data_IF_958294148448
#
_entry.id   IF_958294148448
#
_cell.length_a   1.000
_cell.length_b   1.000
_cell.length_c   1.000
_cell.angle_alpha   90.00
_cell.angle_beta   90.00
_cell.angle_gamma   90.00
#
_symmetry.space_group_name_H-M   'P 1'
#
loop_
_entity.id
_entity.type
_entity.pdbx_description
1 polymer ?
#
# COMPACT_ATOMS: atom_id res chain seq x y z
N UNK A 1 13.18 -20.38 57.88
CA UNK A 1 13.98 -21.33 57.89
C UNK A 1 14.34 -21.14 55.85
N UNK A 2 15.37 -20.91 55.97
CA UNK A 2 17.00 -21.04 55.21
C UNK A 2 16.85 -20.05 53.50
N UNK A 3 17.93 -19.14 54.17
CA UNK A 3 18.64 -18.83 53.09
C UNK A 3 19.32 -19.34 52.41
N UNK A 4 19.42 -19.76 51.21
CA UNK A 4 20.78 -20.35 50.53
C UNK A 4 20.85 -19.01 48.98
N UNK A 5 21.49 -18.24 49.29
CA UNK A 5 22.53 -17.10 47.97
C UNK A 5 23.29 -18.14 47.65
N UNK A 6 24.00 -17.73 46.17
CA UNK A 6 25.41 -18.06 45.57
C UNK A 6 26.02 -16.76 44.47
N UNK A 7 26.68 -16.66 44.54
CA UNK A 7 27.49 -15.21 43.94
C UNK A 7 28.04 -15.50 42.48
N UNK A 8 28.08 -14.57 42.39
CA UNK A 8 28.55 -13.96 40.84
C UNK A 8 30.19 -14.35 40.53
N UNK A 9 30.48 -14.87 39.18
CA UNK A 9 32.07 -14.37 39.16
C UNK A 9 31.69 -14.11 37.88
N UNK A 10 32.52 -12.54 37.73
CA UNK A 10 33.13 -11.71 36.76
C UNK A 10 34.43 -12.31 36.66
N UNK A 11 35.39 -12.77 34.99
CA UNK A 11 36.20 -12.33 34.90
C UNK A 11 36.43 -11.43 33.35
N UNK A 12 37.36 -10.91 33.98
CA UNK A 12 37.82 -9.73 33.06
C UNK A 12 39.19 -10.02 33.02
N UNK A 13 39.55 -10.34 31.55
CA UNK A 13 41.00 -10.64 31.03
C UNK A 13 41.05 -9.38 30.80
N UNK A 14 41.94 -8.78 30.92
CA UNK A 14 42.65 -7.32 30.64
C UNK A 14 44.08 -7.84 29.72
N UNK A 15 44.07 -7.32 28.30
CA UNK A 15 45.04 -8.01 27.13
C UNK A 15 46.14 -6.59 27.23
N UNK A 16 47.31 -6.50 28.10
CA UNK A 16 48.18 -5.53 27.37
C UNK A 16 49.35 -5.95 26.57
N UNK A 17 49.16 -5.26 25.61
CA UNK A 17 50.12 -5.18 24.28
C UNK A 17 51.34 -3.65 24.98
N UNK A 18 52.46 -4.39 24.84
CA UNK A 18 53.50 -3.64 25.28
C UNK A 18 54.27 -3.40 23.74
N UNK A 19 54.44 -1.72 23.83
CA UNK A 19 54.96 -1.34 22.68
C UNK A 19 56.71 -1.12 22.86
N UNK A 20 57.34 -1.81 22.26
CA UNK A 20 58.70 -1.70 22.40
C UNK A 20 59.36 -0.84 21.10
N UNK A 21 59.92 0.87 21.56
CA UNK A 21 60.48 0.98 20.40
C UNK A 21 62.19 0.83 20.36
N UNK A 22 61.95 0.55 19.34
CA UNK A 22 64.22 0.53 19.10
C UNK A 22 64.42 2.20 18.45
N UNK A 23 65.62 2.11 18.49
CA UNK A 23 66.07 3.59 18.07
C UNK A 23 67.10 3.54 16.33
N UNK A 24 66.46 4.61 15.82
CA UNK A 24 66.82 4.45 14.65
C UNK A 24 68.90 4.96 14.68
N UNK A 25 69.69 4.61 14.00
CA UNK A 25 70.67 4.94 13.31
C UNK A 25 70.68 5.89 12.68
N UNK A 26 71.08 7.04 12.63
CA UNK A 26 71.52 8.16 11.57
C UNK A 26 72.75 8.12 10.60
N UNK A 27 72.66 7.46 9.70
CA UNK A 27 73.83 7.54 8.59
C UNK A 27 73.58 8.91 7.61
N UNK A 28 74.80 9.51 7.88
CA UNK A 28 74.89 10.89 6.68
C UNK A 28 75.15 10.27 5.37
N UNK A 29 74.98 10.96 4.49
CA UNK A 29 75.37 10.74 3.10
C UNK A 29 76.11 11.38 2.50
N UNK A 30 76.99 10.75 1.65
CA UNK A 30 78.17 10.98 0.71
C UNK A 30 77.15 11.53 -0.44
N UNK A 31 78.14 12.91 -0.82
CA UNK A 31 78.00 13.46 -2.18
C UNK A 31 78.42 13.13 -3.52
N UNK A 32 77.21 12.56 -4.80
CA UNK A 32 77.99 12.10 -5.57
C UNK A 32 77.57 13.05 -6.46
N UNK A 33 77.99 13.08 -7.67
CA UNK A 33 77.59 14.58 -8.86
C UNK A 33 76.77 14.05 -9.45
N UNK A 34 75.58 15.50 -9.52
CA UNK A 34 74.73 15.52 -10.19
C UNK A 34 74.64 15.02 -11.92
N UNK A 35 74.06 14.70 -12.53
CA UNK A 35 74.01 14.73 -14.05
C UNK A 35 73.02 15.82 -14.54
N UNK A 36 73.66 16.44 -15.57
CA UNK A 36 72.65 17.28 -16.43
C UNK A 36 71.38 17.10 -16.78
N UNK A 37 70.32 18.28 -16.38
CA UNK A 37 69.01 17.98 -17.24
C UNK A 37 68.79 17.62 -18.59
N UNK A 38 68.39 15.93 -18.70
CA UNK A 38 67.45 15.95 -20.09
C UNK A 38 66.30 16.79 -20.50
N UNK A 39 66.16 17.10 -21.71
CA UNK A 39 64.77 18.21 -21.58
C UNK A 39 63.37 17.22 -21.56
N UNK A 40 62.82 17.37 -20.27
CA UNK A 40 61.53 17.02 -20.18
C UNK A 40 60.85 16.81 -21.40
N UNK A 41 59.76 15.82 -21.90
CA UNK A 41 58.67 16.18 -23.37
C UNK A 41 57.70 16.81 -22.44
N UNK A 42 57.21 18.03 -23.28
CA UNK A 42 56.31 18.93 -22.63
C UNK A 42 54.93 17.72 -22.11
N UNK A 43 54.59 17.49 -21.23
CA UNK A 43 52.97 16.63 -20.89
C UNK A 43 52.18 17.64 -21.16
N UNK A 44 51.42 17.00 -23.04
CA UNK A 44 50.44 17.43 -23.15
C UNK A 44 49.08 17.45 -22.04
N UNK A 45 48.67 18.95 -21.16
CA UNK A 45 48.01 18.55 -20.65
C UNK A 45 46.53 18.14 -21.36
N UNK A 46 45.94 16.78 -20.73
CA UNK A 46 45.26 16.57 -21.11
C UNK A 46 43.95 16.74 -20.33
N UNK A 47 43.31 17.72 -21.19
CA UNK A 47 41.64 18.69 -20.89
C UNK A 47 41.02 17.37 -20.57
N UNK A 48 40.64 17.67 -19.23
CA UNK A 48 39.98 16.44 -18.68
C UNK A 48 38.88 17.30 -18.97
N UNK A 49 38.08 16.61 -19.39
CA UNK A 49 36.90 16.83 -19.88
C UNK A 49 35.78 16.36 -19.07
N UNK A 50 35.17 17.49 -18.35
CA UNK A 50 34.50 17.44 -17.14
C UNK A 50 33.40 16.84 -17.71
N UNK A 51 32.87 15.55 -17.11
CA UNK A 51 31.48 14.76 -17.32
C UNK A 51 30.16 15.84 -17.47
N UNK A 52 30.12 16.27 -18.61
CA UNK A 52 28.63 17.26 -18.97
C UNK A 52 27.72 16.37 -18.12
N UNK A 53 26.81 16.46 -17.33
CA UNK A 53 25.97 16.13 -16.80
C UNK A 53 24.64 16.55 -17.49
N UNK A 54 24.28 15.91 -18.80
CA UNK A 54 22.86 16.11 -19.38
C UNK A 54 22.02 15.43 -18.65
N UNK A 55 21.39 16.56 -17.59
CA UNK A 55 19.99 16.14 -16.73
C UNK A 55 19.06 16.06 -17.90
N UNK A 56 18.93 15.10 -18.46
CA UNK A 56 17.36 14.73 -18.96
C UNK A 56 16.44 14.71 -18.35
N UNK A 57 15.56 16.16 -18.23
CA UNK A 57 14.29 15.75 -17.20
C UNK A 57 13.22 15.09 -18.08
N UNK A 58 13.07 13.99 -17.77
CA UNK A 58 12.08 13.07 -18.13
C UNK A 58 10.79 12.85 -17.59
N UNK A 59 9.62 13.13 -17.62
CA UNK A 59 8.30 12.57 -17.27
C UNK A 59 7.75 11.37 -17.41
N UNK A 60 7.57 10.36 -16.70
CA UNK A 60 7.15 8.93 -16.81
C UNK A 60 5.68 8.78 -16.53
N UNK A 61 5.01 8.84 -17.38
CA UNK A 61 3.41 8.34 -16.81
C UNK A 61 2.91 6.65 -17.24
N UNK A 62 2.56 5.88 -15.84
CA UNK A 62 1.68 5.13 -16.54
C UNK A 62 -0.03 5.29 -17.10
N UNK A 63 0.37 3.97 -18.41
CA UNK A 63 -0.46 4.39 -19.36
C UNK A 63 -0.67 3.08 -19.50
N UNK A 64 -2.49 2.82 -19.23
CA UNK A 64 -3.00 1.60 -19.36
C UNK A 64 -3.82 1.49 -20.85
N UNK A 65 -3.56 0.95 -21.84
CA UNK A 65 -4.18 0.75 -23.10
C UNK A 65 -5.01 -0.29 -23.23
N UNK A 66 -6.19 -0.23 -23.67
CA UNK A 66 -7.72 -0.88 -23.41
C UNK A 66 -8.37 -0.67 -24.27
N UNK A 67 -8.81 -2.06 -25.30
CA UNK A 67 -9.32 -1.80 -26.48
C UNK A 67 -10.77 -1.66 -26.25
N UNK A 68 -11.60 -1.23 -27.04
CA UNK A 68 -13.73 -1.11 -27.23
C UNK A 68 -13.83 -2.17 -26.24
N UNK A 69 -13.42 -3.56 -26.36
CA UNK A 69 -14.03 -4.72 -25.45
C UNK A 69 -13.27 -4.48 -23.95
N UNK A 70 -12.33 -3.71 -23.70
CA UNK A 70 -11.70 -3.73 -22.33
C UNK A 70 -10.89 -4.84 -22.09
N UNK A 71 -10.02 -5.23 -23.68
CA UNK A 71 -9.13 -6.15 -23.62
C UNK A 71 -7.65 -5.76 -23.46
N UNK A 72 -6.83 -5.76 -22.95
CA UNK A 72 -5.42 -5.24 -22.87
C UNK A 72 -4.98 -4.77 -24.22
N UNK A 73 -4.04 -4.14 -24.54
CA UNK A 73 -3.49 -4.01 -26.01
C UNK A 73 -2.17 -3.99 -26.09
N UNK A 74 -1.40 -5.37 -26.38
CA UNK A 74 0.30 -5.26 -26.04
C UNK A 74 0.81 -4.33 -27.08
N UNK A 75 0.26 -3.60 -27.81
CA UNK A 75 0.85 -3.32 -29.34
C UNK A 75 0.64 -1.47 -29.34
N UNK A 76 0.70 -0.90 -28.08
CA UNK A 76 1.24 0.51 -27.94
C UNK A 76 2.11 0.89 -28.63
N UNK A 77 2.21 1.90 -29.48
CA UNK A 77 3.77 2.50 -30.11
C UNK A 77 3.82 3.90 -29.66
N UNK A 78 4.68 4.52 -30.04
CA UNK A 78 4.69 6.28 -29.82
C UNK A 78 4.01 7.04 -30.21
N UNK A 79 3.65 6.64 -31.55
CA UNK A 79 2.75 7.67 -32.43
C UNK A 79 1.19 7.59 -31.95
N UNK A 80 1.05 6.28 -31.18
CA UNK A 80 -0.23 5.74 -31.20
C UNK A 80 -0.88 6.63 -29.97
N UNK A 81 -0.09 7.67 -29.07
CA UNK A 81 -0.21 8.33 -27.68
C UNK A 81 0.16 9.57 -28.08
N UNK A 82 -1.05 10.52 -27.23
CA UNK A 82 -0.99 11.53 -27.59
C UNK A 82 -1.40 12.35 -26.17
N UNK A 83 -0.22 12.89 -25.76
CA UNK A 83 0.09 13.52 -24.42
C UNK A 83 -0.41 15.09 -24.35
N UNK A 84 -0.97 15.22 -23.60
CA UNK A 84 -1.03 17.06 -23.13
C UNK A 84 -0.61 17.51 -21.52
N UNK A 85 0.51 18.15 -21.79
CA UNK A 85 0.54 19.06 -20.33
C UNK A 85 0.24 20.58 -20.01
N UNK A 86 -1.06 20.47 -19.09
CA UNK A 86 -1.28 22.04 -19.17
C UNK A 86 -1.97 22.36 -20.65
N UNK A 87 -2.59 21.63 -21.03
CA UNK A 87 -3.21 21.70 -22.84
C UNK A 87 -2.41 21.62 -23.47
N UNK A 88 -0.90 21.91 -23.28
CA UNK A 88 0.26 21.68 -24.28
C UNK A 88 0.92 20.22 -24.80
N UNK A 89 0.74 20.32 -25.98
CA UNK A 89 0.96 18.79 -26.65
C UNK A 89 2.98 18.29 -25.89
N UNK A 90 2.80 17.15 -25.70
CA UNK A 90 4.07 16.35 -25.57
C UNK A 90 4.68 15.98 -26.76
N UNK A 91 5.85 15.54 -26.80
CA UNK A 91 7.01 14.49 -27.73
C UNK A 91 6.54 13.34 -26.76
N UNK A 92 5.97 12.55 -27.38
CA UNK A 92 6.34 11.19 -26.68
C UNK A 92 7.81 10.54 -27.13
N UNK A 93 8.51 9.84 -26.71
CA UNK A 93 9.81 9.76 -26.75
C UNK A 93 10.00 7.91 -26.94
N UNK A 94 9.39 7.92 -25.70
CA UNK A 94 9.30 5.64 -25.47
C UNK A 94 8.20 5.52 -25.07
N UNK A 95 7.26 4.86 -25.78
CA UNK A 95 6.29 3.67 -25.18
C UNK A 95 7.04 2.08 -24.95
N UNK A 96 7.20 1.54 -23.00
CA UNK A 96 7.79 0.29 -23.10
C UNK A 96 6.57 0.13 -21.76
N UNK A 97 6.70 -1.39 -21.91
CA UNK A 97 6.26 -2.36 -20.89
C UNK A 97 7.33 -2.83 -19.28
N UNK A 98 7.06 -2.13 -19.05
CA UNK A 98 7.77 -2.33 -17.60
C UNK A 98 7.31 -3.14 -16.30
N UNK A 99 7.70 -4.04 -15.85
CA UNK A 99 7.53 -5.11 -14.65
C UNK A 99 7.38 -4.06 -13.65
N UNK A 100 6.20 -4.26 -13.25
CA UNK A 100 5.26 -3.32 -12.02
C UNK A 100 5.78 -3.93 -10.80
N UNK A 101 5.99 -2.36 -9.95
CA UNK A 101 6.34 -2.25 -8.98
C UNK A 101 4.89 -2.19 -7.45
N UNK A 102 4.49 -3.14 -7.78
CA UNK A 102 3.35 -2.98 -6.56
C UNK A 102 3.40 -3.49 -5.40
N UNK A 103 2.82 -2.62 -3.93
CA UNK A 103 2.68 -2.18 -2.66
C UNK A 103 1.08 -2.74 -2.46
N UNK A 104 0.90 -3.68 -1.89
CA UNK A 104 -0.41 -4.00 -1.11
C UNK A 104 -0.62 -3.51 0.17
N UNK A 105 -1.19 -2.75 0.19
CA UNK A 105 -1.54 -2.09 1.92
C UNK A 105 -2.74 -2.93 2.17
N UNK A 106 -2.97 -3.82 3.55
CA UNK A 106 -4.20 -4.73 3.48
C UNK A 106 -4.30 -3.82 5.27
N UNK A 107 -5.71 -3.69 4.80
CA UNK A 107 -6.37 -2.95 6.26
C UNK A 107 -7.13 -4.19 6.91
N UNK A 108 -6.67 -4.87 8.06
CA UNK A 108 -6.06 -5.86 9.19
C UNK A 108 -7.15 -4.87 10.35
N UNK A 109 -7.60 -3.64 11.07
CA UNK A 109 -8.05 -3.57 11.61
C UNK A 109 -9.47 -3.75 11.30
N UNK A 110 -10.14 -3.29 12.74
CA UNK A 110 -11.62 -3.01 13.44
C UNK A 110 -12.13 -4.44 13.26
N UNK A 111 -11.24 -5.59 13.29
CA UNK A 111 -12.18 -6.35 13.28
C UNK A 111 -12.71 -6.82 15.08
N UNK A 112 -12.11 -6.45 15.82
CA UNK A 112 -13.49 -7.04 17.25
C UNK A 112 -14.20 -5.78 17.61
N UNK A 113 -14.77 -4.83 16.92
CA UNK A 113 -15.33 -3.24 17.21
C UNK A 113 -16.31 -3.53 18.11
N UNK A 114 -17.01 -4.43 18.30
CA UNK A 114 -18.35 -4.81 19.09
C UNK A 114 -19.30 -4.55 17.85
N UNK A 115 -19.37 -4.40 17.01
CA UNK A 115 -20.57 -3.61 15.83
C UNK A 115 -21.62 -4.84 15.54
N UNK A 116 -21.27 -5.62 16.14
CA UNK A 116 -22.75 -6.63 16.09
C UNK A 116 -22.29 -7.61 14.88
N UNK A 117 -21.77 -7.84 13.70
CA UNK A 117 -21.35 -8.06 12.43
C UNK A 117 -20.77 -7.32 11.47
N UNK A 118 -20.30 -6.11 11.84
CA UNK A 118 -19.92 -5.35 11.14
C UNK A 118 -18.54 -5.32 10.74
N UNK A 119 -17.98 -6.02 11.30
CA UNK A 119 -16.42 -6.25 10.82
C UNK A 119 -15.75 -6.79 9.73
N UNK A 120 -14.48 -6.09 8.91
CA UNK A 120 -13.37 -6.65 8.23
C UNK A 120 -12.99 -8.02 8.26
N UNK A 121 -13.49 -8.70 7.59
CA UNK A 121 -12.68 -10.22 7.74
C UNK A 121 -11.36 -10.18 7.32
N UNK A 122 -10.52 -10.24 8.01
CA UNK A 122 -8.57 -10.50 7.57
C UNK A 122 -8.85 -11.87 7.41
N UNK A 123 -9.67 -12.98 6.83
CA UNK A 123 -9.11 -13.91 6.13
C UNK A 123 -9.90 -13.03 4.87
N UNK A 124 -10.59 -12.43 4.60
CA UNK A 124 -11.07 -12.53 3.55
C UNK A 124 -9.92 -11.44 2.51
N UNK A 125 -9.53 -10.11 3.42
CA UNK A 125 -8.20 -9.63 2.93
C UNK A 125 -7.13 -10.29 2.84
N UNK A 126 -6.55 -11.36 3.46
CA UNK A 126 -5.88 -12.37 3.19
C UNK A 126 -5.99 -13.32 1.69
N UNK A 127 -7.43 -13.57 1.65
CA UNK A 127 -7.68 -14.25 0.26
C UNK A 127 -7.69 -13.04 -1.20
N UNK A 128 -8.25 -11.98 -0.56
CA UNK A 128 -7.98 -11.31 -1.88
C UNK A 128 -6.47 -10.87 -2.55
N UNK A 129 -6.47 -10.71 -1.72
CA UNK A 129 -4.63 -10.42 -1.52
C UNK A 129 -3.67 -11.42 -2.36
N UNK A 130 -3.99 -12.93 -2.07
CA UNK A 130 -3.21 -13.74 -2.49
C UNK A 130 -3.76 -14.16 -4.04
N UNK A 131 -4.83 -13.88 -4.14
CA UNK A 131 -5.56 -14.05 -5.47
C UNK A 131 -5.07 -12.85 -6.35
N UNK A 132 -4.54 -11.48 -5.84
CA UNK A 132 -4.33 -10.15 -6.66
C UNK A 132 -2.37 -11.10 -7.18
N UNK A 133 -1.93 -11.28 -6.03
CA UNK A 133 -0.79 -12.39 -6.02
C UNK A 133 -0.70 -13.06 -6.90
N UNK A 134 -1.13 -13.89 -6.89
CA UNK A 134 -0.82 -14.98 -8.07
C UNK A 134 -1.54 -14.60 -9.26
N UNK A 135 -1.96 -13.71 -9.42
CA UNK A 135 -2.54 -13.32 -10.82
C UNK A 135 -1.64 -11.98 -11.48
N UNK A 136 -0.56 -11.27 -10.64
CA UNK A 136 0.53 -10.78 -11.07
C UNK A 136 1.18 -11.23 -12.20
N UNK A 137 1.95 -10.10 -13.14
CA UNK A 137 2.61 -11.02 -13.58
C UNK A 137 3.94 -11.52 -13.28
N UNK A 138 5.02 -12.27 -13.84
CA UNK A 138 6.16 -12.48 -13.50
C UNK A 138 7.30 -11.48 -13.76
N UNK A 139 7.76 -11.50 -13.05
CA UNK A 139 8.92 -10.65 -12.86
C UNK A 139 9.00 -9.37 -12.39
N UNK A 140 7.28 -8.97 -11.40
CA UNK A 140 6.96 -7.96 -10.91
C UNK A 140 7.50 -8.40 -9.14
N UNK A 141 7.92 -6.77 -8.86
CA UNK A 141 8.12 -6.69 -7.63
C UNK A 141 7.16 -6.40 -6.38
N UNK A 142 7.10 -7.39 -5.78
CA UNK A 142 5.70 -7.22 -4.33
C UNK A 142 6.39 -6.59 -3.07
N UNK A 143 5.51 -5.90 -2.24
CA UNK A 143 5.85 -5.63 -0.94
C UNK A 143 4.46 -5.80 -0.43
N UNK A 144 4.39 -5.67 0.75
CA UNK A 144 3.16 -6.17 1.72
C UNK A 144 2.87 -5.43 2.89
N UNK A 145 2.19 -4.50 2.83
CA UNK A 145 2.29 -3.46 4.21
C UNK A 145 1.00 -3.56 5.30
N UNK A 146 0.76 -3.90 5.90
CA UNK A 146 -0.59 -4.20 7.21
C UNK A 146 -0.69 -3.10 7.95
N UNK A 147 -1.88 -2.60 8.04
CA UNK A 147 -2.19 -2.23 9.24
C UNK A 147 -3.49 -2.29 9.91
N UNK A 148 -3.19 -1.85 11.14
CA UNK A 148 -4.52 -2.19 12.14
C UNK A 148 -3.83 -1.22 13.32
N UNK A 149 -3.61 -1.99 14.70
CA UNK A 149 -2.85 -1.06 15.58
C UNK A 149 -1.88 -0.21 15.66
N UNK A 150 -0.69 -0.90 14.31
CA UNK A 150 0.84 -0.10 14.02
C UNK A 150 -0.03 -0.42 12.34
N UNK A 151 1.38 0.43 11.89
CA UNK A 151 1.88 -0.50 10.29
C UNK A 151 3.08 -1.37 9.80
N UNK A 152 2.96 -2.26 9.56
CA UNK A 152 3.81 -3.00 9.80
C UNK A 152 4.29 -3.70 7.82
N UNK A 153 5.26 -3.81 7.63
CA UNK A 153 5.64 -4.43 6.43
C UNK A 153 6.25 -5.77 6.75
N UNK A 154 5.19 -6.41 6.49
CA UNK A 154 4.95 -8.05 6.80
C UNK A 154 5.87 -8.75 5.78
N UNK A 155 5.65 -8.46 4.67
CA UNK A 155 6.59 -8.83 3.37
C UNK A 155 7.38 -7.26 2.62
N UNK A 156 8.73 -7.56 2.57
CA UNK A 156 10.24 -6.34 2.14
C UNK A 156 9.35 -6.77 0.51
N UNK A 157 10.17 -5.77 -0.46
CA UNK A 157 10.09 -6.07 -2.15
C UNK A 157 10.88 -7.06 -2.44
N UNK A 158 10.43 -7.90 -3.34
CA UNK A 158 10.58 -9.53 -3.49
C UNK A 158 9.71 -9.44 -5.40
N UNK A 159 10.59 -10.14 -5.54
CA UNK A 159 10.37 -10.84 -7.37
C UNK A 159 9.91 -12.00 -6.51
N UNK A 160 10.09 -12.82 -5.31
CA UNK A 160 9.52 -14.03 -5.74
C UNK A 160 7.87 -14.01 -5.10
N UNK A 161 7.04 -14.62 -5.43
CA UNK A 161 5.95 -14.56 -5.22
C UNK A 161 5.12 -16.06 -4.25
N UNK A 162 6.13 -16.56 -4.15
CA UNK A 162 5.68 -18.03 -3.07
C UNK A 162 6.06 -17.24 -1.78
N UNK A 163 7.58 -16.56 -1.49
CA UNK A 163 7.39 -16.26 -0.39
C UNK A 163 6.92 -15.11 -0.09
N UNK A 164 6.20 -14.11 -0.68
CA UNK A 164 5.28 -13.21 -0.97
C UNK A 164 3.92 -13.86 -0.33
N UNK A 165 3.29 -14.96 -1.00
CA UNK A 165 2.39 -16.13 -0.63
C UNK A 165 2.57 -16.47 0.91
N UNK A 166 3.79 -17.13 1.01
CA UNK A 166 3.84 -17.70 2.22
C UNK A 166 3.54 -16.45 3.58
N UNK A 167 4.20 -15.21 3.22
CA UNK A 167 4.00 -14.02 4.15
C UNK A 167 2.51 -13.86 4.46
N UNK A 168 1.62 -13.70 3.37
CA UNK A 168 0.29 -13.27 3.38
C UNK A 168 -0.67 -14.52 4.36
N UNK A 169 -0.34 -15.60 3.99
CA UNK A 169 -0.60 -16.79 4.93
C UNK A 169 -0.03 -17.07 6.65
N UNK A 170 1.15 -16.64 6.86
CA UNK A 170 1.75 -16.93 8.20
C UNK A 170 1.97 -15.52 8.95
N UNK A 171 1.82 -14.21 8.22
CA UNK A 171 2.36 -13.06 9.29
C UNK A 171 1.06 -12.17 9.11
N UNK A 172 -0.27 -11.81 8.36
CA UNK A 172 -1.40 -11.27 7.95
C UNK A 172 -2.00 -11.47 9.69
N UNK A 173 -2.31 -10.23 10.44
CA UNK A 173 -2.67 -10.29 12.06
C UNK A 173 -4.24 -9.46 12.07
N UNK A 174 -5.05 -9.39 12.54
CA UNK A 174 -5.82 -8.74 12.89
C UNK A 174 -5.82 -7.46 13.95
N UNK A 175 -6.26 -6.84 14.13
CA UNK A 175 -6.31 -5.67 15.42
C UNK A 175 -7.58 -4.91 15.51
N UNK A 176 -7.53 -4.51 16.63
CA UNK A 176 -8.81 -3.02 16.95
C UNK A 176 -9.04 -2.12 16.31
N UNK A 177 -7.75 -1.71 16.03
CA UNK A 177 -7.67 -0.33 15.42
C UNK A 177 -7.33 -0.38 14.29
N UNK A 178 -7.64 0.82 12.85
CA UNK A 178 -7.27 0.99 11.57
C UNK A 178 -6.14 2.43 11.77
N UNK A 179 -5.14 2.46 11.32
CA UNK A 179 -4.33 3.62 11.28
C UNK A 179 -3.93 3.69 9.30
N UNK A 180 -5.07 4.00 9.24
CA UNK A 180 -5.37 4.42 7.73
C UNK A 180 -4.31 5.67 7.91
N UNK A 181 -4.30 7.07 7.87
CA UNK A 181 -3.29 7.97 7.68
C UNK A 181 -1.95 7.37 7.89
N UNK A 182 -1.20 6.89 8.66
CA UNK A 182 -0.12 6.20 9.04
C UNK A 182 0.41 5.40 7.77
N UNK A 183 -0.40 4.66 7.49
CA UNK A 183 -0.51 3.64 6.13
C UNK A 183 -0.37 4.24 4.75
N UNK A 184 -0.72 5.12 4.97
CA UNK A 184 -0.99 6.34 3.69
C UNK A 184 0.55 7.04 3.39
N UNK A 185 1.51 7.32 5.09
CA UNK A 185 2.43 8.05 4.69
C UNK A 185 3.38 6.60 4.68
N UNK A 186 3.55 5.50 5.01
CA UNK A 186 4.14 4.51 5.04
C UNK A 186 4.58 3.99 3.49
N UNK A 187 3.26 3.79 2.97
CA UNK A 187 3.15 4.10 1.56
C UNK A 187 4.07 4.36 0.60
N UNK A 188 3.65 5.66 0.50
CA UNK A 188 4.71 6.57 0.10
C UNK A 188 6.02 6.35 0.48
N UNK A 189 6.52 6.25 1.63
CA UNK A 189 7.86 5.93 1.93
C UNK A 189 8.38 4.74 1.19
N UNK A 190 7.44 3.82 1.00
CA UNK A 190 7.97 2.17 0.77
C UNK A 190 7.62 2.35 -0.62
N UNK A 191 7.65 3.29 -1.63
CA UNK A 191 7.63 3.50 -2.87
C UNK A 191 8.66 4.57 -3.41
N UNK A 192 9.67 5.33 -2.48
CA UNK A 192 10.98 6.33 -2.86
C UNK A 192 11.40 5.84 -3.41
N UNK A 193 11.91 4.12 -3.01
CA UNK A 193 13.28 4.10 -4.29
C UNK A 193 12.92 2.99 -5.07
N UNK A 194 11.36 2.89 -5.45
CA UNK A 194 11.47 2.55 -6.42
C UNK A 194 11.23 3.05 -8.03
N UNK A 195 11.26 2.93 -9.48
CA UNK A 195 11.02 3.66 -10.23
C UNK A 195 10.00 3.99 -10.46
N UNK A 196 10.00 5.70 -10.83
CA UNK A 196 8.95 5.82 -11.49
C UNK A 196 8.17 5.56 -12.50
N UNK A 197 6.53 5.62 -12.79
CA UNK A 197 6.07 5.13 -13.74
C UNK A 197 5.58 3.45 -14.03
N UNK A 198 6.18 2.51 -12.92
CA UNK A 198 6.03 1.10 -12.63
C UNK A 198 5.32 1.39 -11.38
N UNK A 199 5.27 1.96 -10.23
CA UNK A 199 4.73 2.05 -9.20
C UNK A 199 3.10 1.69 -8.96
N UNK A 200 2.42 0.93 -8.25
CA UNK A 200 1.70 0.74 -7.74
C UNK A 200 1.16 0.57 -6.56
N UNK A 201 0.14 0.96 -6.00
CA UNK A 201 -0.51 0.91 -4.71
C UNK A 201 -1.77 -0.18 -5.00
N UNK A 202 -1.90 -1.09 -4.22
CA UNK A 202 -3.58 -2.13 -3.99
C UNK A 202 -3.63 -2.01 -3.00
N UNK A 203 -4.87 -1.11 -2.47
CA UNK A 203 -5.61 -1.20 -1.11
C UNK A 203 -6.46 -1.77 -0.86
N UNK A 204 -6.58 -2.65 -0.12
CA UNK A 204 -7.71 -3.53 0.37
C UNK A 204 -8.39 -2.66 1.84
N UNK A 205 -9.25 -1.94 1.63
CA UNK A 205 -9.67 -0.98 2.89
C UNK A 205 -10.84 -0.48 3.04
N UNK A 206 -11.84 0.25 3.96
CA UNK A 206 -12.84 1.23 4.21
C UNK A 206 -12.20 2.51 4.23
N UNK A 207 -10.95 2.44 4.53
CA UNK A 207 -10.47 3.73 4.52
C UNK A 207 -11.03 4.74 6.03
N UNK A 208 -11.42 4.22 7.01
CA UNK A 208 -11.69 4.63 7.90
C UNK A 208 -10.76 4.47 8.89
N UNK A 209 -10.83 5.86 9.50
CA UNK A 209 -9.59 5.70 10.04
C UNK A 209 -9.87 5.60 11.81
N UNK A 210 -9.27 5.26 12.98
CA UNK A 210 -9.47 4.99 14.41
C UNK A 210 -9.16 6.42 14.67
N UNK A 211 -9.69 7.13 15.73
CA UNK A 211 -9.12 8.26 16.63
C UNK A 211 -7.90 8.31 17.49
N UNK A 212 -7.15 9.19 17.27
CA UNK A 212 -5.97 9.36 18.03
C UNK A 212 -4.82 8.62 17.30
N UNK A 213 -4.59 8.59 15.79
CA UNK A 213 -3.40 8.76 15.34
C UNK A 213 -2.63 9.68 15.09
N UNK A 214 -0.97 9.21 14.38
CA UNK A 214 -0.49 10.32 15.11
C UNK A 214 -0.04 11.39 13.66
N UNK A 215 -0.81 10.94 12.37
CA UNK A 215 -0.74 11.46 11.18
C UNK A 215 -1.49 12.12 10.85
N UNK A 216 -1.40 13.18 9.95
CA UNK A 216 -3.08 14.06 9.71
C UNK A 216 -3.09 13.64 8.35
N UNK A 217 -4.54 13.13 7.95
CA UNK A 217 -5.02 12.13 6.76
C UNK A 217 -4.82 13.46 5.61
N UNK A 218 -4.85 14.58 5.56
CA UNK A 218 -4.59 15.51 4.22
C UNK A 218 -3.28 15.48 4.01
N UNK A 219 -2.33 15.19 5.03
CA UNK A 219 -0.76 15.13 5.01
C UNK A 219 -0.46 13.96 4.27
N UNK A 220 -1.32 12.94 4.66
CA UNK A 220 -0.71 11.21 4.33
C UNK A 220 -1.32 11.28 2.90
N UNK A 221 -2.83 11.65 2.63
CA UNK A 221 -2.85 11.94 1.03
C UNK A 221 -1.60 12.45 0.21
N UNK A 222 -1.60 13.41 0.19
CA UNK A 222 -0.87 14.84 -0.09
C UNK A 222 0.40 13.90 -0.27
N UNK A 223 0.88 12.87 0.69
CA UNK A 223 2.28 12.20 0.44
C UNK A 223 2.35 11.02 -0.69
N UNK A 224 1.46 10.36 -0.43
CA UNK A 224 0.97 9.29 -1.36
C UNK A 224 0.91 10.11 -3.04
N UNK A 225 0.42 10.81 -3.22
CA UNK A 225 0.32 11.89 -4.21
C UNK A 225 1.91 11.92 -4.91
N UNK A 226 2.37 12.80 -4.24
CA UNK A 226 3.59 12.79 -4.55
C UNK A 226 4.42 11.93 -4.49
N UNK A 227 4.15 10.28 -4.48
CA UNK A 227 4.63 9.06 -4.60
C UNK A 227 4.46 8.68 -6.07
N UNK A 228 3.83 9.64 -6.52
CA UNK A 228 3.70 8.82 -8.26
C UNK A 228 3.68 7.66 -8.21
N UNK A 229 2.33 7.04 -8.05
CA UNK A 229 2.30 5.84 -8.17
C UNK A 229 0.78 6.04 -8.46
N UNK A 230 0.56 4.48 -9.63
CA UNK A 230 -1.38 3.97 -9.35
C UNK A 230 -1.66 4.17 -8.76
N UNK A 231 -2.76 4.27 -8.11
CA UNK A 231 -3.30 3.70 -6.64
C UNK A 231 -4.87 2.99 -7.12
N UNK A 232 -4.79 1.72 -7.44
CA UNK A 232 -5.79 1.00 -7.09
C UNK A 232 -6.48 0.41 -5.74
N UNK A 233 -7.97 0.57 -5.62
CA UNK A 233 -8.77 0.25 -4.24
C UNK A 233 -9.67 -0.77 -4.31
N UNK A 234 -9.86 -1.74 -3.67
CA UNK A 234 -10.84 -2.89 -3.51
C UNK A 234 -10.98 -2.23 -2.11
N UNK A 235 -12.44 -1.77 -1.91
CA UNK A 235 -13.02 -1.38 -0.85
C UNK A 235 -13.98 -2.27 -0.61
N UNK A 236 -14.14 -2.31 0.83
CA UNK A 236 -15.38 -2.92 2.14
C UNK A 236 -16.35 -2.22 1.97
N UNK A 237 -16.39 -1.02 1.58
CA UNK A 237 -17.36 0.34 1.90
C UNK A 237 -18.80 -0.49 1.07
N UNK A 238 -18.96 -0.83 0.18
CA UNK A 238 -20.74 -1.39 -0.22
C UNK A 238 -21.04 -2.80 0.63
N UNK A 239 -19.85 -3.50 0.81
CA UNK A 239 -20.17 -5.17 1.45
C UNK A 239 -20.23 -4.73 2.74
N UNK A 240 -19.76 -3.93 3.35
CA UNK A 240 -20.31 -3.44 4.68
C UNK A 240 -21.22 -3.09 4.91
N UNK A 241 -21.83 -2.05 4.23
CA UNK A 241 -23.09 -1.64 3.57
C UNK A 241 -24.16 -2.48 4.23
N UNK A 242 -24.21 -3.35 2.75
CA UNK A 242 -24.95 -4.16 2.67
C UNK A 242 -25.44 -5.37 4.02
N UNK A 243 -24.18 -6.17 4.29
CA UNK A 243 -24.07 -6.45 5.72
C UNK A 243 -24.51 -6.04 7.01
N UNK A 244 -24.72 -4.53 6.69
CA UNK A 244 -25.47 -4.09 7.64
C UNK A 244 -27.18 -3.89 7.59
N UNK A 245 -27.43 -3.68 6.48
CA UNK A 245 -28.88 -3.80 5.90
C UNK A 245 -29.86 -4.96 6.16
N UNK A 246 -29.07 -6.00 6.52
CA UNK A 246 -29.31 -7.51 6.59
C UNK A 246 -29.31 -7.93 7.79
N UNK A 247 -28.63 -7.30 8.80
CA UNK A 247 -28.22 -7.49 10.17
C UNK A 247 -29.11 -6.81 11.16
N UNK A 248 -30.08 -6.05 11.11
CA UNK A 248 -31.02 -5.87 11.76
C UNK A 248 -32.40 -6.35 12.15
N UNK A 249 -32.85 -7.62 12.29
CA UNK A 249 -33.52 -8.80 12.47
C UNK A 249 -32.90 -9.85 12.98
N UNK A 250 -32.01 -10.44 13.43
CA UNK A 250 -31.86 -11.64 13.96
C UNK A 250 -32.70 -12.20 14.83
N UNK A 251 -34.00 -13.05 14.04
CA UNK A 251 -34.44 -13.84 14.78
C UNK A 251 -33.95 -14.97 15.21
N UNK A 252 -33.75 -14.79 16.64
CA UNK A 252 -32.97 -16.04 17.53
C UNK A 252 -34.12 -17.27 17.67
N UNK A 253 -34.46 -18.21 16.91
CA UNK A 253 -35.23 -19.56 17.90
C UNK A 253 -34.27 -19.33 19.34
N UNK A 254 -35.31 -19.22 20.29
CA UNK A 254 -34.43 -19.69 21.53
C UNK A 254 -35.18 -20.79 21.59
N UNK A 255 -34.55 -21.91 21.59
CA UNK A 255 -34.77 -23.53 22.11
C UNK A 255 -34.48 -23.67 23.08
N UNK A 256 -35.60 -23.16 24.39
CA UNK A 256 -35.08 -23.43 25.96
C UNK A 256 -35.04 -25.13 25.67
N UNK A 257 -33.99 -25.12 25.61
CA UNK A 257 -33.85 -26.66 26.31
C UNK A 257 -34.49 -26.81 27.70
N UNK A 258 -35.35 -27.89 27.56
CA UNK A 258 -35.66 -28.29 28.96
C UNK A 258 -34.61 -28.73 30.03
N UNK A 259 -34.52 -27.66 30.84
CA UNK A 259 -34.15 -27.91 31.89
C UNK A 259 -34.52 -29.59 32.55
N UNK A 260 -34.43 -30.35 32.38
CA UNK A 260 -35.02 -31.29 33.18
C UNK A 260 -34.68 -31.63 34.66
N UNK A 261 -35.90 -32.02 35.30
CA UNK A 261 -35.69 -31.92 36.86
C UNK A 261 -35.66 -30.95 37.74
N UNK A 262 -36.52 -30.00 37.74
CA UNK A 262 -36.81 -29.43 38.48
C UNK A 262 -38.33 -29.64 39.20
N UNK A 263 -38.49 -30.57 40.14
CA UNK A 263 -40.15 -31.09 40.84
C UNK A 263 -40.64 -29.58 40.65
N UNK A 264 -40.69 -28.68 40.61
CA UNK A 264 -40.78 -27.12 41.05
C UNK A 264 -41.84 -26.76 40.20
N UNK A 265 -41.61 -27.64 38.23
CA UNK A 265 -42.48 -26.85 37.39
C UNK A 265 -43.75 -27.73 37.66
N UNK A 266 -44.51 -28.52 37.89
CA UNK A 266 -45.16 -28.87 38.18
C UNK A 266 -46.67 -28.51 38.97
N UNK A 267 -46.27 -27.61 39.53
CA UNK A 267 -47.87 -26.72 40.63
C UNK A 267 -47.44 -25.34 39.98
N UNK A 268 -47.65 -25.14 39.13
CA UNK A 268 -48.74 -23.56 38.62
C UNK A 268 -50.04 -23.60 39.42
N UNK A 269 -49.79 -23.20 40.60
CA UNK A 269 -51.78 -23.27 40.80
C UNK A 269 -52.53 -22.53 39.93
N UNK A 270 -52.40 -21.84 38.77
CA UNK A 270 -52.95 -20.62 38.15
C UNK A 270 -53.29 -21.33 37.27
N UNK A 271 -53.07 -22.69 36.26
CA UNK A 271 -53.63 -23.34 35.52
C UNK A 271 -53.85 -24.52 35.87
N UNK A 272 -55.23 -24.88 34.54
CA UNK A 272 -55.98 -26.12 34.78
C UNK A 272 -55.39 -27.59 34.69
N UNK A 273 -55.40 -28.54 35.36
CA UNK A 273 -55.04 -29.49 35.08
C UNK A 273 -54.99 -30.47 33.79
N UNK A 274 -53.65 -30.79 33.24
CA UNK A 274 -53.21 -31.12 32.07
C UNK A 274 -52.94 -30.44 31.05
N UNK A 275 -52.76 -29.07 31.11
CA UNK A 275 -52.36 -27.59 30.33
C UNK A 275 -50.70 -28.06 30.48
N UNK A 276 -50.86 -28.93 29.23
CA UNK A 276 -48.94 -28.37 28.51
C UNK A 276 -48.43 -27.25 28.34
N UNK A 277 -47.83 -26.89 28.87
CA UNK A 277 -47.25 -25.31 28.30
C UNK A 277 -46.70 -25.70 26.69
N UNK A 278 -47.43 -25.14 25.99
CA UNK A 278 -46.59 -25.03 24.59
C UNK A 278 -45.59 -24.40 24.53
N UNK A 279 -44.40 -24.85 24.14
CA UNK A 279 -43.08 -24.03 23.81
C UNK A 279 -43.34 -22.51 23.74
N UNK A 280 -43.26 -21.51 24.13
CA UNK A 280 -43.53 -20.02 23.23
C UNK A 280 -42.01 -19.95 22.40
N UNK A 281 -42.66 -20.17 21.23
CA UNK A 281 -42.18 -19.33 20.29
C UNK A 281 -41.67 -17.92 20.27
N UNK A 282 -40.71 -17.23 20.97
CA UNK A 282 -40.53 -16.39 21.62
C UNK A 282 -39.70 -15.22 20.20
N UNK A 283 -40.21 -14.52 19.46
CA UNK A 283 -39.10 -13.98 18.32
C UNK A 283 -38.68 -13.23 18.98
N UNK A 284 -37.72 -13.10 19.51
CA UNK A 284 -36.93 -11.54 20.68
C UNK A 284 -36.23 -10.65 19.31
N UNK A 285 -36.76 -9.76 18.95
CA UNK A 285 -36.37 -8.29 18.64
C UNK A 285 -35.38 -7.96 19.00
N UNK A 286 -33.99 -7.77 19.31
CA UNK A 286 -33.22 -7.76 19.67
C UNK A 286 -32.85 -5.87 19.40
N UNK A 287 -33.79 -4.73 19.72
CA UNK A 287 -33.78 -3.18 18.83
C UNK A 287 -32.87 -2.42 20.18
N UNK A 288 -31.34 -3.02 19.89
CA UNK A 288 -31.11 -1.37 20.42
C UNK A 288 -30.01 -0.35 20.24
N UNK A 289 -30.91 1.25 20.80
CA UNK A 289 -30.56 2.19 19.99
C UNK A 289 -28.87 2.90 20.19
N UNK A 290 -28.59 2.24 20.97
CA UNK A 290 -26.72 2.36 21.02
C UNK A 290 -26.45 2.09 19.81
N UNK A 291 -26.56 0.79 19.51
CA UNK A 291 -26.25 -0.34 18.35
C UNK A 291 -26.55 0.69 17.07
N UNK A 292 -27.41 1.23 17.08
CA UNK A 292 -28.19 1.67 15.66
C UNK A 292 -27.20 3.56 15.43
N UNK A 293 -26.83 4.01 16.69
CA UNK A 293 -26.39 4.86 16.57
C UNK A 293 -24.89 4.90 16.17
N UNK A 294 -24.15 3.88 16.60
CA UNK A 294 -23.03 3.46 16.57
C UNK A 294 -22.87 2.99 14.89
N UNK A 295 -23.87 2.10 14.12
CA UNK A 295 -24.24 2.18 13.26
C UNK A 295 -24.13 2.84 11.89
N UNK A 296 -24.96 4.02 12.10
CA UNK A 296 -25.37 5.50 11.43
C UNK A 296 -23.95 6.07 11.84
N UNK A 297 -23.37 6.32 12.50
CA UNK A 297 -22.23 6.94 12.22
C UNK A 297 -20.74 6.37 11.67
N UNK A 298 -20.49 4.67 11.87
CA UNK A 298 -19.66 3.99 11.04
C UNK A 298 -20.05 4.51 9.60
N UNK A 299 -21.30 4.38 9.51
CA UNK A 299 -21.80 4.57 7.41
C UNK A 299 -21.71 5.86 7.24
N UNK A 300 -21.79 6.89 8.20
CA UNK A 300 -21.16 8.25 7.50
C UNK A 300 -19.68 8.65 7.07
N UNK A 301 -18.75 7.76 7.94
CA UNK A 301 -17.29 8.00 8.13
C UNK A 301 -17.25 6.67 7.37
N UNK A 302 -17.67 5.39 6.56
CA UNK A 302 -17.27 4.95 5.62
C UNK A 302 -17.66 6.04 3.85
N UNK A 303 -19.04 6.22 4.34
CA UNK A 303 -19.29 7.26 2.78
C UNK A 303 -18.11 7.96 2.52
N UNK A 304 -17.77 9.10 3.99
CA UNK A 304 -16.80 10.17 3.89
C UNK A 304 -15.78 9.60 3.38
N UNK A 305 -15.04 8.41 4.09
CA UNK A 305 -14.02 7.98 3.47
C UNK A 305 -13.84 7.65 1.43
N UNK A 306 -15.26 7.07 1.53
CA UNK A 306 -15.21 6.65 -0.01
C UNK A 306 -14.82 7.48 -0.91
N UNK A 307 -15.45 8.71 -0.93
CA UNK A 307 -15.45 10.04 -1.79
C UNK A 307 -14.00 10.45 -1.72
N UNK A 308 -12.80 10.51 -0.75
CA UNK A 308 -10.91 10.46 -0.70
C UNK A 308 -10.77 9.55 -0.96
N UNK A 309 -11.08 8.18 -1.32
CA UNK A 309 -10.32 6.75 -2.02
C UNK A 309 -10.72 7.03 -3.52
N UNK A 310 -11.98 7.28 -4.12
CA UNK A 310 -12.44 7.68 -5.58
C UNK A 310 -11.44 8.59 -6.03
N UNK A 311 -11.58 10.02 -5.24
CA UNK A 311 -10.53 11.23 -5.62
C UNK A 311 -9.08 10.57 -5.63
N UNK A 312 -8.38 9.26 -4.78
CA UNK A 312 -7.29 9.42 -5.27
C UNK A 312 -6.98 8.13 -6.29
N UNK A 313 -7.79 7.26 -6.41
CA UNK A 313 -7.91 6.45 -7.58
C UNK A 313 -8.10 7.39 -8.66
N UNK A 314 -8.85 7.98 -9.03
CA UNK A 314 -8.77 8.88 -9.90
C UNK A 314 -7.73 9.80 -10.29
N UNK A 315 -7.28 10.47 -9.42
CA UNK A 315 -5.99 11.08 -9.48
C UNK A 315 -4.86 9.89 -10.32
N UNK A 316 -4.95 9.55 -9.64
CA UNK A 316 -3.80 8.50 -9.85
C UNK A 316 -3.83 7.79 -10.95
N UNK A 317 -4.90 7.26 -11.59
CA UNK A 317 -4.81 6.49 -12.55
C UNK A 317 -5.87 5.14 -12.54
N UNK A 318 -5.78 5.09 -11.20
CA UNK A 318 -6.17 3.70 -10.54
C UNK A 318 -7.73 3.77 -10.49
N UNK A 319 -7.69 2.43 -10.37
CA UNK A 319 -9.12 1.54 -10.29
C UNK A 319 -9.98 1.52 -8.44
N UNK A 320 -11.35 2.56 -8.55
CA UNK A 320 -11.82 1.97 -7.32
C UNK A 320 -12.80 1.05 -7.81
N UNK A 321 -12.78 -0.21 -6.97
CA UNK A 321 -13.55 -0.72 -6.81
C UNK A 321 -14.75 -1.18 -5.97
N UNK A 322 -15.76 -1.41 -5.63
CA UNK A 322 -16.95 -1.38 -4.85
C UNK A 322 -17.63 -2.67 -4.91
N UNK A 323 -16.86 -4.07 -4.50
CA UNK A 323 -17.51 -5.02 -4.30
C UNK A 323 -18.77 -5.10 -3.23
N UNK A 324 -19.63 -6.03 -3.99
CA UNK A 324 -20.77 -6.26 -2.54
C UNK A 324 -20.84 -7.66 -2.15
N UNK A 325 -20.08 -8.59 -2.37
CA UNK A 325 -19.95 -9.77 -2.10
C UNK A 325 -18.12 -10.49 -2.05
N UNK A 326 -17.83 -11.15 -1.34
CA UNK A 326 -16.97 -11.94 -1.25
C UNK A 326 -16.34 -12.37 -2.48
N UNK A 327 -16.90 -12.95 -2.74
CA UNK A 327 -16.44 -13.62 -4.46
C UNK A 327 -16.49 -12.22 -5.22
N UNK A 328 -17.07 -11.23 -5.44
CA UNK A 328 -17.43 -10.30 -6.25
C UNK A 328 -15.63 -9.69 -5.85
N UNK A 329 -15.60 -9.59 -4.54
CA UNK A 329 -13.89 -8.92 -4.35
C UNK A 329 -12.82 -9.67 -4.50
N UNK A 330 -12.90 -11.72 -4.40
CA UNK A 330 -12.20 -11.93 -4.76
C UNK A 330 -11.72 -11.92 -6.68
N UNK A 331 -12.85 -12.13 -7.43
CA UNK A 331 -12.99 -11.65 -8.87
C UNK A 331 -12.68 -10.58 -9.37
N UNK A 332 -12.77 -9.41 -9.00
CA UNK A 332 -12.02 -8.21 -8.85
C UNK A 332 -10.35 -7.27 -8.29
N UNK A 333 -9.89 -9.02 -7.69
CA UNK A 333 -8.38 -8.56 -7.63
C UNK A 333 -7.68 -8.95 -8.61
N UNK A 334 -8.53 -9.85 -9.57
CA UNK A 334 -8.34 -10.31 -10.54
C UNK A 334 -8.15 -8.71 -11.77
N UNK A 335 -8.94 -8.03 -11.49
CA UNK A 335 -9.38 -7.43 -12.36
C UNK A 335 -7.68 -6.35 -12.29
N UNK A 336 -7.79 -5.93 -11.19
CA UNK A 336 -6.52 -5.18 -10.52
C UNK A 336 -5.15 -5.85 -11.34
N UNK A 337 -5.38 -6.98 -10.77
CA UNK A 337 -3.83 -7.68 -11.70
C UNK A 337 -3.63 -7.76 -12.74
N UNK A 338 -4.72 -7.47 -13.73
CA UNK A 338 -4.70 -7.47 -15.26
C UNK A 338 -4.59 -5.89 -15.78
N UNK A 339 -5.54 -4.89 -14.70
CA UNK A 339 -4.78 -3.51 -15.13
C UNK A 339 -3.87 -3.02 -14.82
N UNK A 340 -2.66 -3.63 -13.40
CA UNK A 340 -1.39 -3.92 -13.55
C UNK A 340 -0.07 -3.86 -14.89
N UNK A 341 -1.03 -4.81 -14.95
CA UNK A 341 -0.11 -6.04 -16.11
C UNK A 341 -0.47 -5.47 -17.41
N UNK A 342 -1.21 -4.65 -18.02
CA UNK A 342 -1.13 -4.02 -18.55
C UNK A 342 -0.91 -2.67 -19.04
N UNK A 343 -0.01 -2.23 -17.94
CA UNK A 343 0.30 -0.22 -18.18
C UNK A 343 1.68 -0.50 -18.72
N UNK A 344 2.14 0.52 -19.79
CA UNK A 344 3.03 0.95 -20.32
C UNK A 344 3.50 2.29 -19.69
N UNK A 345 4.89 2.57 -19.59
CA UNK A 345 5.11 3.66 -19.01
C UNK A 345 5.75 4.42 -20.31
N UNK A 346 4.75 5.45 -20.60
CA UNK A 346 5.13 6.80 -21.64
C UNK A 346 6.13 7.17 -20.67
N UNK A 347 6.90 7.57 -21.47
CA UNK A 347 8.13 8.97 -21.62
C UNK A 347 8.13 9.52 -22.46
N UNK A 348 7.96 11.36 -21.80
CA UNK A 348 8.16 12.43 -22.37
C UNK A 348 9.03 13.39 -21.82
N UNK A 349 9.54 14.48 -22.88
CA UNK A 349 10.42 15.28 -22.37
C UNK A 349 9.07 17.03 -22.06
N UNK A 350 8.81 17.49 -20.47
CA UNK A 350 8.19 18.69 -20.99
C UNK A 350 8.56 19.27 -21.73
N UNK A 351 7.89 20.50 -22.53
CA UNK A 351 8.35 21.27 -23.27
C UNK A 351 8.41 22.52 -22.06
N UNK A 352 7.88 22.79 -20.73
CA UNK A 352 8.21 24.11 -19.73
C UNK A 352 8.92 22.90 -19.22
N UNK A 353 10.50 23.26 -18.72
CA UNK A 353 11.67 22.82 -17.87
C UNK A 353 10.66 22.19 -16.54
N UNK A 354 11.36 21.25 -15.92
CA UNK A 354 10.61 21.15 -14.30
C UNK A 354 11.40 21.69 -13.77
N UNK A 355 12.49 22.42 -13.91
CA UNK A 355 13.33 23.20 -12.82
C UNK A 355 12.61 25.10 -12.80
N UNK A 356 11.49 25.36 -13.85
CA UNK A 356 10.57 26.24 -14.21
C UNK A 356 9.36 26.29 -12.79
N UNK A 357 9.38 25.40 -12.43
CA UNK A 357 8.28 24.57 -11.58
C UNK A 357 8.20 25.36 -10.34
N UNK A 358 7.32 25.91 -9.36
CA UNK A 358 6.92 26.43 -8.22
C UNK A 358 7.14 24.91 -7.30
N UNK A 359 7.65 25.27 -5.67
CA UNK A 359 8.00 24.30 -4.93
C UNK A 359 6.36 23.44 -5.09
N UNK A 360 6.07 22.29 -5.07
CA UNK A 360 4.82 21.41 -5.12
C UNK A 360 4.08 22.09 -5.81
N UNK A 361 4.08 22.38 -7.62
CA UNK A 361 3.34 22.70 -8.79
C UNK A 361 2.66 21.37 -8.96
N UNK A 362 1.18 20.94 -9.30
CA UNK A 362 0.63 20.26 -9.88
C UNK A 362 0.94 20.44 -11.68
N UNK A 363 0.99 19.93 -12.26
CA UNK A 363 0.80 19.61 -13.55
C UNK A 363 -0.48 18.95 -13.97
N UNK A 364 -1.65 19.42 -15.07
CA UNK A 364 -2.31 18.68 -15.52
C UNK A 364 -1.69 17.65 -16.49
N UNK A 365 -2.18 16.59 -16.71
CA UNK A 365 -1.92 15.47 -17.66
C UNK A 365 -3.02 14.88 -18.14
N UNK A 366 -3.26 14.99 -19.73
CA UNK A 366 -4.45 13.97 -20.75
C UNK A 366 -3.44 13.59 -21.27
N UNK A 367 -4.04 11.87 -21.98
CA UNK A 367 -3.62 11.02 -22.90
C UNK A 367 -4.99 10.62 -22.82
N UNK A 368 -4.67 10.31 -24.53
CA UNK A 368 -5.55 10.07 -25.45
C UNK A 368 -4.88 9.24 -26.52
N UNK A 369 -5.50 8.25 -27.39
CA UNK A 369 -5.00 7.27 -28.33
C UNK A 369 -5.19 8.16 -29.57
N UNK A 370 -4.49 8.26 -30.86
CA UNK A 370 -4.52 8.46 -32.09
C UNK A 370 -5.30 7.21 -32.82
N UNK A 371 -5.04 6.05 -32.10
CA UNK A 371 -5.65 4.85 -32.77
C UNK A 371 -7.50 4.49 -32.32
N UNK A 372 -7.94 4.93 -33.56
CA UNK A 372 -9.34 4.48 -33.48
C UNK A 372 -9.70 3.19 -32.60
N UNK A 373 -10.61 3.13 -31.73
CA UNK A 373 -11.14 1.93 -31.03
C UNK A 373 -10.32 1.64 -29.98
N UNK A 374 -9.13 2.08 -29.60
CA UNK A 374 -8.14 2.26 -28.36
C UNK A 374 -8.41 3.14 -27.72
N UNK A 375 -8.85 3.23 -26.16
CA UNK A 375 -8.80 3.61 -24.97
C UNK A 375 -7.19 3.85 -24.18
N UNK A 376 -7.09 5.19 -23.50
CA UNK A 376 -6.11 5.33 -22.92
C UNK A 376 -6.15 5.83 -21.32
N UNK A 377 -5.62 5.36 -20.67
CA UNK A 377 -5.87 5.42 -19.08
C UNK A 377 -4.57 6.07 -18.05
N UNK A 378 -4.47 6.95 -17.98
CA UNK A 378 -3.20 7.24 -16.98
C UNK A 378 -3.82 9.14 -16.00
N UNK A 379 -2.80 8.41 -15.25
CA UNK A 379 -3.28 9.76 -14.08
C UNK A 379 -3.29 11.16 -14.47
N UNK A 380 -3.74 11.81 -14.04
CA UNK A 380 -4.77 13.04 -14.33
C UNK A 380 -3.48 14.48 -14.47
N UNK A 381 -2.66 13.99 -13.79
CA UNK A 381 -1.72 15.20 -13.25
C UNK A 381 -0.66 14.49 -12.52
N UNK A 382 0.61 15.62 -11.85
CA UNK A 382 1.21 14.98 -10.70
C UNK A 382 2.21 16.34 -10.40
N UNK A 383 2.88 16.38 -9.13
CA UNK A 383 3.33 17.12 -8.26
C UNK A 383 4.58 17.05 -9.16
N UNK A 384 5.34 18.46 -9.40
CA UNK A 384 6.39 18.50 -9.62
C UNK A 384 7.32 18.16 -8.34
N UNK A 385 8.01 17.52 -8.42
CA UNK A 385 9.30 17.55 -7.45
C UNK A 385 10.29 18.77 -6.94
N UNK A 386 10.16 19.00 -5.74
CA UNK A 386 10.81 20.35 -5.21
C UNK A 386 12.05 19.69 -5.48
N UNK A 387 12.87 20.58 -6.30
CA UNK A 387 14.52 20.20 -6.41
C UNK A 387 14.80 21.19 -5.59
N UNK A 388 15.48 19.82 -4.15
CA UNK A 388 16.01 20.49 -3.09
C UNK A 388 17.60 20.30 -3.81
N UNK A 389 17.68 21.63 -3.61
CA UNK A 389 19.71 22.17 -4.20
C UNK A 389 20.25 21.45 -2.79
N UNK A 390 20.79 19.88 -3.17
CA UNK A 390 21.83 19.64 -1.90
C UNK A 390 22.89 20.58 -2.01
#
# INVERSE_FOLDING_TARGET
>A
MSLRQHPLLIFLTLFLLAVTSAPAQQQTPQSSPSPSPSPTPARKEVEQETPVRVFTEEVRLPVAAVDSYGHYDPTLEPDDVLVLEDGVAQQVRSVRHIPANVLLVLDTGGESSGLGGFSKSTNLTRAVAMDLVKRLQEGSWVAVLQFSNSVDLIQPWTKDKQATLKALKTKVSSGKRARFSEALAAAAQQLKDRPEGSRHVVMITDGVDTPGGKMDRAEAVRRLLAARATVHIISYTEFVLQKSDKGTTSVSKVEQRPTSTSPISQTDPTLPPGTTRSPAFGVTVRFDPAMKRLRKAYEADVRKSEKVLTTVAEETGGKMLLPVSSEEMIAQAGEVASAIGSEYVVTYRPKRPLADAGPGEYRRVQVSSRRVGLSLHSRRGYVVPSTQQD
#
